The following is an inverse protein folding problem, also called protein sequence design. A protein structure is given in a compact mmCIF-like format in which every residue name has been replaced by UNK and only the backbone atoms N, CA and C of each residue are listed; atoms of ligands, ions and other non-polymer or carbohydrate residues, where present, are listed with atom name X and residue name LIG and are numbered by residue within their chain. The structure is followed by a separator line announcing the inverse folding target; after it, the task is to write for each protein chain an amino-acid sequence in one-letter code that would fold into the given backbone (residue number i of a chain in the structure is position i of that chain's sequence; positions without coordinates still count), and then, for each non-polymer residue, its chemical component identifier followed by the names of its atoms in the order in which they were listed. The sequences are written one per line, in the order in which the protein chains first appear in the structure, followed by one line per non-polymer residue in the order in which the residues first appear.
data_IF_820766398038
#
_entry.id   IF_820766398038
#
_cell.length_a   1.000
_cell.length_b   1.000
_cell.length_c   1.000
_cell.angle_alpha   90.00
_cell.angle_beta   90.00
_cell.angle_gamma   90.00
#
_symmetry.space_group_name_H-M   'P 1'
#
loop_
_entity.id
_entity.type
_entity.pdbx_description
1 polymer ?
#
# COMPACT_ATOMS: atom_id res chain seq x y z
N UNK A 1 -5.05 7.28 2.19
CA UNK A 1 -5.75 5.85 1.22
C UNK A 1 -5.01 5.12 2.19
N UNK A 2 -5.09 3.54 1.47
CA UNK A 2 -4.44 2.86 1.45
C UNK A 2 -3.05 2.63 0.54
N UNK A 3 -2.06 2.66 1.43
CA UNK A 3 -0.49 2.32 1.24
C UNK A 3 -0.10 1.04 0.84
N UNK A 4 0.60 0.72 -0.86
CA UNK A 4 1.08 0.09 -0.90
C UNK A 4 2.73 0.04 -1.37
N UNK A 5 3.90 -1.13 -1.32
CA UNK A 5 4.97 -1.02 -1.83
C UNK A 5 4.71 -2.67 -2.77
N UNK A 6 5.81 -2.28 -3.77
CA UNK A 6 6.15 -3.65 -4.70
C UNK A 6 7.55 -4.14 -3.85
N UNK A 7 8.27 -3.29 -2.49
CA UNK A 7 9.42 -4.12 -2.13
C UNK A 7 8.74 -4.23 -0.90
N UNK A 8 9.02 -5.35 -0.53
CA UNK A 8 8.22 -6.04 1.12
C UNK A 8 9.62 -5.52 1.95
N UNK A 9 10.78 -5.10 1.92
CA UNK A 9 11.61 -4.79 2.80
C UNK A 9 10.64 -3.05 2.99
N UNK A 10 10.95 -2.54 2.10
CA UNK A 10 9.94 -1.16 2.66
C UNK A 10 8.14 -1.51 3.57
N UNK A 11 8.08 -2.24 3.04
CA UNK A 11 6.94 -2.71 3.68
C UNK A 11 6.92 -3.52 5.02
N UNK A 12 7.84 -4.06 5.61
CA UNK A 12 8.60 -4.67 6.67
C UNK A 12 8.95 -3.36 7.54
N UNK A 13 9.30 -2.18 7.25
CA UNK A 13 9.09 -1.23 8.64
C UNK A 13 7.82 -0.31 9.07
N UNK A 14 6.73 -1.10 8.06
CA UNK A 14 5.48 -0.66 8.59
C UNK A 14 4.88 -1.84 9.31
N UNK A 15 5.50 -3.11 9.48
CA UNK A 15 4.68 -4.02 9.90
C UNK A 15 5.51 -3.68 11.65
N UNK A 16 4.34 -4.51 12.36
CA UNK A 16 4.82 -4.24 13.95
C UNK A 16 4.76 -5.63 14.69
N UNK A 17 5.69 -6.65 15.37
CA UNK A 17 5.70 -7.57 15.95
C UNK A 17 4.55 -7.73 17.00
N UNK A 18 4.08 -8.58 17.02
CA UNK A 18 3.32 -9.03 17.90
C UNK A 18 3.82 -10.01 18.98
N UNK A 19 3.20 -10.46 20.30
CA UNK A 19 3.69 -11.08 21.94
C UNK A 19 4.63 -12.16 21.31
N UNK A 20 4.06 -12.90 20.13
CA UNK A 20 5.35 -13.80 19.72
C UNK A 20 5.99 -13.81 18.80
N UNK A 21 6.74 -12.38 19.00
CA UNK A 21 7.44 -11.76 17.61
C UNK A 21 7.34 -11.85 16.34
N UNK A 22 6.37 -11.97 15.41
CA UNK A 22 6.05 -12.70 14.91
C UNK A 22 5.22 -11.25 14.10
N UNK A 23 5.51 -10.85 12.56
CA UNK A 23 5.09 -9.99 12.08
C UNK A 23 4.26 -10.39 10.86
N UNK A 24 3.15 -9.67 10.52
CA UNK A 24 2.20 -9.92 9.61
C UNK A 24 2.15 -8.84 8.06
N UNK A 25 2.44 -9.70 7.05
CA UNK A 25 2.17 -8.43 5.51
C UNK A 25 0.99 -9.20 4.81
N UNK A 26 0.68 -8.30 3.89
CA UNK A 26 -0.84 -8.71 3.06
C UNK A 26 0.44 -8.45 1.60
N UNK A 27 0.11 -9.79 0.62
CA UNK A 27 0.56 -9.28 -0.17
C UNK A 27 -1.34 -9.27 -1.47
N UNK A 28 -1.24 -8.32 -2.17
CA UNK A 28 -2.27 -8.08 -2.49
C UNK A 28 -1.94 -7.71 -4.11
N UNK A 29 -3.01 -8.00 -4.99
CA UNK A 29 -3.63 -6.95 -6.08
C UNK A 29 -4.10 -5.76 -6.17
N UNK A 30 -2.94 -4.41 -6.36
CA UNK A 30 -4.19 -3.08 -6.59
C UNK A 30 -4.25 -2.49 -8.11
N UNK A 31 -5.24 -2.27 -7.84
CA UNK A 31 -5.60 -1.24 -9.34
C UNK A 31 -5.11 -0.09 -9.25
N UNK A 32 -3.48 -0.13 -9.47
CA UNK A 32 -3.67 1.34 -9.25
C UNK A 32 -4.16 2.38 -10.22
N UNK A 33 -4.01 1.81 -11.83
CA UNK A 33 -4.77 2.57 -12.90
C UNK A 33 -3.28 3.84 -13.18
N UNK A 34 -3.94 4.57 -13.63
CA UNK A 34 -3.48 6.27 -13.94
C UNK A 34 -2.60 6.76 -13.15
N UNK A 35 -1.14 6.93 -12.42
CA UNK A 35 -0.94 7.79 -11.00
C UNK A 35 -0.42 9.01 -11.30
N UNK A 36 -0.42 9.57 -10.43
CA UNK A 36 0.65 10.99 -10.24
C UNK A 36 1.03 11.32 -9.13
N UNK A 37 1.84 11.92 -8.42
CA UNK A 37 2.87 12.63 -7.58
C UNK A 37 1.62 12.95 -6.46
N UNK A 38 1.52 12.13 -5.27
CA UNK A 38 1.00 12.23 -3.93
C UNK A 38 1.51 13.69 -3.29
N UNK A 39 0.54 13.57 -2.05
CA UNK A 39 0.91 14.92 -1.17
C UNK A 39 0.32 14.47 -0.19
N UNK A 40 0.90 14.87 1.17
CA UNK A 40 0.45 14.77 2.25
C UNK A 40 -0.87 15.50 3.09
N UNK A 41 -1.27 16.15 2.19
CA UNK A 41 -2.80 17.14 1.92
C UNK A 41 -3.54 16.65 1.31
N UNK A 42 -3.29 15.90 0.61
CA UNK A 42 -4.64 14.82 -0.28
C UNK A 42 -5.25 13.94 0.59
N UNK A 43 -6.64 13.77 0.77
CA UNK A 43 -7.52 12.97 1.36
C UNK A 43 -8.36 12.12 0.45
N UNK A 44 -8.27 12.18 -1.22
CA UNK A 44 -8.74 11.63 -2.17
C UNK A 44 -7.96 11.66 -3.43
N UNK A 45 -8.04 10.66 -4.11
CA UNK A 45 -7.40 10.80 -5.90
C UNK A 45 -7.54 12.24 -6.38
N UNK A 46 -6.46 12.96 -6.94
CA UNK A 46 -6.44 14.31 -8.05
C UNK A 46 -7.10 13.43 -9.25
N UNK A 47 -8.39 14.65 -9.66
CA UNK A 47 -8.77 14.22 -10.99
C UNK A 47 -7.97 13.86 -12.18
N UNK A 48 -8.70 12.61 -12.51
CA UNK A 48 -8.15 12.06 -13.68
C UNK A 48 -6.94 10.84 -13.27
N UNK A 49 -6.88 10.59 -12.27
CA UNK A 49 -6.49 9.52 -11.93
C UNK A 49 -6.68 8.76 -10.88
N UNK A 50 -6.33 7.90 -11.08
CA UNK A 50 -6.63 6.88 -10.49
C UNK A 50 -5.77 5.91 -8.75
N UNK A 51 -4.74 6.75 -8.93
CA UNK A 51 -4.51 6.44 -7.45
C UNK A 51 -2.46 7.60 -7.17
N UNK A 52 -2.29 7.80 -6.32
CA UNK A 52 -0.43 8.62 -6.13
C UNK A 52 0.16 7.48 -5.83
N UNK A 53 1.19 8.50 -6.11
CA UNK A 53 3.00 7.33 -5.67
C UNK A 53 3.90 8.70 -5.33
N UNK A 54 4.28 8.09 -4.42
CA UNK A 54 6.13 9.11 -4.47
C UNK A 54 6.96 8.69 -5.57
N UNK A 55 6.86 8.04 -6.50
CA UNK A 55 7.15 7.85 -7.26
C UNK A 55 8.74 6.83 -7.06
N UNK A 56 8.30 6.10 -6.26
CA UNK A 56 9.37 5.27 -5.99
C UNK A 56 8.98 3.93 -5.34
N UNK A 57 8.86 4.05 -3.71
CA UNK A 57 8.42 2.97 -3.52
C UNK A 57 7.02 2.68 -2.52
N UNK A 58 5.83 3.92 -2.65
CA UNK A 58 4.61 4.03 -2.37
C UNK A 58 3.60 4.19 -3.64
N UNK A 59 2.62 3.38 -3.13
CA UNK A 59 1.20 3.74 -4.36
C UNK A 59 0.33 3.81 -3.13
N UNK A 60 -0.75 4.84 -3.67
CA UNK A 60 -1.58 4.70 -2.27
C UNK A 60 -3.11 4.90 -3.39
N UNK A 61 -3.86 4.04 -2.69
CA UNK A 61 -5.52 4.14 -3.74
C UNK A 61 -6.45 4.76 -2.55
N UNK A 62 -7.54 4.90 -2.97
CA UNK A 62 -8.45 6.23 -2.41
C UNK A 62 -10.29 4.72 -2.23
N UNK A 63 -10.31 4.15 -2.99
CA UNK A 63 -11.25 2.77 -2.87
C UNK A 63 -11.11 1.45 -2.88
N UNK A 64 -12.08 0.98 -1.68
CA UNK A 64 -11.75 -0.60 -1.17
C UNK A 64 -11.77 -1.54 -2.07
N UNK A 65 -12.41 -1.35 -3.25
CA UNK A 65 -12.49 -2.11 -4.44
C UNK A 65 -11.30 -2.26 -5.29
N UNK A 66 -10.39 -1.14 -5.27
CA UNK A 66 -9.02 -1.30 -5.85
C UNK A 66 -8.02 -2.02 -5.15
N UNK A 67 -7.97 -2.93 -4.08
CA UNK A 67 -7.34 -3.84 -3.42
C UNK A 67 -7.71 -5.12 -3.40
N UNK A 68 -7.42 -6.42 -3.72
CA UNK A 68 -7.73 -7.56 -3.05
C UNK A 68 -6.68 -8.01 -2.77
N UNK A 69 -6.87 -8.33 -1.35
CA UNK A 69 -5.75 -9.12 -0.31
C UNK A 69 -5.76 -10.51 -0.67
N UNK A 70 -4.70 -11.11 -1.48
CA UNK A 70 -4.83 -12.46 -1.81
C UNK A 70 -4.02 -13.30 -0.50
N UNK A 71 -3.14 -12.85 -0.14
CA UNK A 71 -2.50 -13.86 1.24
C UNK A 71 -2.27 -12.92 2.54
N UNK A 72 -1.74 -13.42 3.01
CA UNK A 72 -1.18 -13.08 4.58
C UNK A 72 -0.18 -14.03 4.80
N UNK A 73 0.93 -12.82 4.86
CA UNK A 73 2.70 -14.06 4.95
C UNK A 73 2.34 -13.50 6.34
N UNK A 74 2.84 -14.56 7.50
CA UNK A 74 3.33 -14.21 8.63
C UNK A 74 4.65 -14.79 8.51
N UNK A 75 5.25 -13.85 9.65
CA UNK A 75 7.30 -14.02 9.43
C UNK A 75 7.65 -13.64 10.57
N UNK A 76 9.04 -13.42 10.78
CA UNK A 76 9.69 -13.16 11.75
C UNK A 76 10.90 -11.87 11.52
#
# INVERSE_FOLDING_TARGET
GVYFSSDAAYSHGYTKSNANDERCMFLARVLIGETTQGNHTMKTRPPGFDSTTDGNHIFVTYHDAQALAEYLITYK
#
